data_IF_066396136780
#
_entry.id   IF_066396136780
#
_cell.length_a   1.000
_cell.length_b   1.000
_cell.length_c   1.000
_cell.angle_alpha   90.00
_cell.angle_beta   90.00
_cell.angle_gamma   90.00
#
_symmetry.space_group_name_H-M   'P 1'
#
loop_
_entity.id
_entity.type
_entity.pdbx_description
1 polymer ?
#
# COMPACT_ATOMS: atom_id res chain seq x y z
N UNK A 1 19.26 -7.28 34.48
CA UNK A 1 20.98 -7.67 34.25
C UNK A 1 20.88 -9.12 35.25
N UNK A 2 22.39 -9.57 34.65
CA UNK A 2 22.55 -11.11 34.45
C UNK A 2 23.28 -10.89 36.42
N UNK A 3 22.78 -11.79 37.19
CA UNK A 3 23.37 -11.85 38.59
C UNK A 3 24.47 -13.22 38.35
N UNK A 4 25.11 -13.46 39.49
CA UNK A 4 26.26 -14.45 39.74
C UNK A 4 25.20 -16.18 39.90
N UNK A 5 25.52 -16.77 39.41
CA UNK A 5 25.01 -18.10 39.22
C UNK A 5 23.68 -18.13 38.40
N UNK A 6 23.52 -17.23 37.22
CA UNK A 6 22.14 -17.53 36.16
C UNK A 6 22.86 -17.73 35.57
N UNK A 7 22.56 -18.52 34.46
CA UNK A 7 22.71 -18.69 33.35
C UNK A 7 21.54 -18.72 32.10
N UNK A 8 21.79 -18.70 30.89
CA UNK A 8 20.70 -18.87 29.16
C UNK A 8 19.80 -17.54 30.01
N UNK A 9 20.05 -16.26 29.71
CA UNK A 9 19.54 -15.25 29.69
C UNK A 9 18.51 -14.96 28.96
N UNK A 10 17.08 -14.78 28.80
CA UNK A 10 16.42 -14.62 27.56
C UNK A 10 15.33 -13.58 28.37
N UNK A 11 13.97 -13.96 27.47
CA UNK A 11 13.12 -13.57 27.88
C UNK A 11 11.24 -14.70 26.98
N UNK A 12 10.82 -14.50 27.85
CA UNK A 12 9.46 -15.12 27.79
C UNK A 12 8.16 -14.20 27.18
N UNK A 13 7.65 -14.19 26.40
CA UNK A 13 6.18 -13.23 25.83
C UNK A 13 5.45 -14.23 25.63
N UNK A 14 4.21 -13.35 25.55
CA UNK A 14 3.10 -13.64 24.62
C UNK A 14 2.06 -12.67 24.48
N UNK A 15 1.38 -13.16 23.46
CA UNK A 15 -0.01 -11.91 23.59
C UNK A 15 -1.26 -12.05 24.70
N UNK A 16 -1.57 -10.71 24.74
CA UNK A 16 -1.99 -10.69 26.44
C UNK A 16 -3.47 -11.54 26.00
N UNK A 17 -3.59 -12.40 27.32
CA UNK A 17 -4.75 -13.19 27.09
C UNK A 17 -4.58 -14.79 26.18
N UNK A 18 -2.98 -14.78 25.65
CA UNK A 18 -2.53 -16.09 25.27
C UNK A 18 -1.90 -17.21 26.37
N UNK A 19 -2.57 -18.49 26.58
CA UNK A 19 -2.03 -18.83 27.53
C UNK A 19 -0.49 -19.48 27.40
N UNK A 20 -0.22 -19.31 25.80
CA UNK A 20 1.13 -20.24 25.88
C UNK A 20 2.01 -19.24 25.77
N UNK A 21 3.49 -19.41 26.32
CA UNK A 21 4.39 -18.59 26.63
C UNK A 21 5.97 -18.70 25.66
N UNK A 22 6.13 -18.19 24.59
CA UNK A 22 7.31 -18.54 23.74
C UNK A 22 8.51 -17.30 24.08
N UNK A 23 9.62 -18.31 24.11
CA UNK A 23 10.73 -18.04 24.88
C UNK A 23 11.95 -17.76 23.62
N UNK A 24 12.85 -16.62 23.90
CA UNK A 24 14.32 -16.18 23.39
C UNK A 24 15.13 -16.21 24.03
N UNK A 25 15.95 -16.92 24.02
CA UNK A 25 17.45 -17.30 24.91
C UNK A 25 18.88 -16.13 24.09
N UNK A 26 19.49 -15.45 24.81
CA UNK A 26 20.28 -14.56 24.35
C UNK A 26 21.75 -14.84 24.48
N UNK A 27 21.97 -16.30 24.73
CA UNK A 27 23.24 -17.04 24.90
C UNK A 27 24.27 -16.06 26.21
N UNK A 28 25.45 -16.35 26.14
CA UNK A 28 25.93 -15.94 27.27
C UNK A 28 26.13 -14.44 27.40
N UNK A 29 26.01 -13.69 28.79
CA UNK A 29 25.94 -12.68 28.87
C UNK A 29 26.52 -12.38 30.27
N UNK A 30 27.52 -11.37 29.76
CA UNK A 30 28.80 -10.71 31.28
C UNK A 30 27.98 -10.50 32.30
N UNK A 31 28.64 -11.25 33.63
CA UNK A 31 27.66 -10.54 34.91
C UNK A 31 27.64 -9.17 35.15
N UNK A 32 26.20 -8.82 35.60
CA UNK A 32 25.90 -7.26 35.87
C UNK A 32 25.39 -6.90 34.42
N UNK A 33 25.86 -7.64 33.46
CA UNK A 33 25.52 -6.49 31.65
C UNK A 33 24.20 -6.72 31.75
N UNK A 34 23.72 -5.37 30.49
CA UNK A 34 22.52 -5.45 30.24
C UNK A 34 22.24 -6.61 29.05
N UNK A 35 20.98 -7.35 28.81
CA UNK A 35 20.99 -7.99 27.37
C UNK A 35 19.96 -7.20 26.67
N UNK A 36 19.81 -7.61 25.38
CA UNK A 36 18.64 -7.60 24.51
C UNK A 36 18.18 -8.85 23.28
N UNK A 37 17.18 -9.08 23.09
CA UNK A 37 16.55 -9.77 22.06
C UNK A 37 15.80 -9.05 21.25
N UNK A 38 15.71 -9.84 20.20
CA UNK A 38 14.91 -9.31 19.05
C UNK A 38 13.80 -10.31 18.93
N UNK A 39 12.83 -9.78 19.30
CA UNK A 39 11.09 -10.84 18.74
C UNK A 39 10.82 -10.70 17.64
N UNK A 40 10.98 -12.09 16.71
CA UNK A 40 9.91 -12.43 15.31
C UNK A 40 8.64 -12.50 15.34
N UNK A 41 8.17 -12.23 14.20
CA UNK A 41 6.95 -12.92 13.70
C UNK A 41 5.72 -12.58 14.88
N UNK A 42 6.10 -11.15 15.32
CA UNK A 42 4.89 -10.85 16.10
C UNK A 42 3.30 -10.24 15.44
N UNK A 43 2.26 -10.63 15.53
CA UNK A 43 1.26 -10.12 15.09
C UNK A 43 1.13 -8.44 15.30
N UNK A 44 0.79 -8.07 13.95
CA UNK A 44 0.16 -6.43 14.25
C UNK A 44 -0.72 -6.62 14.77
N UNK A 45 -0.07 -4.64 15.68
CA UNK A 45 -1.82 -4.46 16.44
C UNK A 45 -1.73 -5.58 17.55
N UNK A 46 -1.44 -5.44 18.41
CA UNK A 46 -1.33 -7.07 19.26
C UNK A 46 -0.27 -6.40 20.66
N UNK A 47 -0.91 -6.52 21.69
CA UNK A 47 -0.38 -5.79 22.76
C UNK A 47 -0.26 -7.21 23.53
N UNK A 48 1.31 -7.27 23.30
CA UNK A 48 2.25 -8.28 24.38
C UNK A 48 2.79 -8.03 25.86
N UNK A 49 2.52 -8.97 26.20
CA UNK A 49 3.43 -9.09 27.85
C UNK A 49 4.82 -10.15 27.88
N UNK A 50 5.94 -9.63 28.35
CA UNK A 50 6.81 -10.01 28.66
C UNK A 50 7.47 -10.21 29.83
N UNK A 51 8.58 -11.28 30.21
CA UNK A 51 9.00 -11.13 31.19
C UNK A 51 10.87 -11.49 31.41
N UNK A 52 11.61 -11.13 32.14
CA UNK A 52 12.72 -11.31 31.55
C UNK A 52 13.33 -12.95 32.55
N UNK A 53 13.95 -13.92 31.80
CA UNK A 53 13.99 -14.96 31.95
C UNK A 53 15.88 -15.36 32.52
N UNK A 54 16.18 -16.46 33.38
CA UNK A 54 17.67 -16.93 33.64
C UNK A 54 17.35 -18.10 33.77
N UNK A 55 17.80 -19.29 33.42
CA UNK A 55 17.40 -20.67 33.78
C UNK A 55 16.08 -21.03 34.31
N UNK A 56 15.75 -21.14 35.49
CA UNK A 56 14.25 -21.51 36.24
C UNK A 56 13.95 -20.06 36.79
N UNK A 57 15.02 -19.03 37.03
CA UNK A 57 14.10 -18.23 37.54
C UNK A 57 13.51 -17.11 36.56
N UNK A 58 12.21 -16.24 36.77
CA UNK A 58 10.93 -15.74 35.91
C UNK A 58 11.17 -14.74 36.77
N UNK A 59 11.11 -13.73 36.00
CA UNK A 59 11.06 -12.38 36.96
C UNK A 59 9.10 -12.32 36.46
N UNK A 60 8.86 -11.94 38.04
CA UNK A 60 7.44 -11.99 37.99
C UNK A 60 6.24 -10.77 37.74
N UNK A 61 7.36 -9.89 37.31
CA UNK A 61 6.56 -8.70 36.96
C UNK A 61 6.69 -8.75 35.54
N UNK A 62 5.30 -8.46 35.10
CA UNK A 62 5.34 -8.66 33.38
C UNK A 62 5.42 -7.09 33.19
N UNK A 63 6.02 -6.87 31.99
CA UNK A 63 6.14 -6.01 31.13
C UNK A 63 5.05 -5.88 30.14
N UNK A 64 5.47 -4.62 29.39
CA UNK A 64 3.80 -5.04 28.02
C UNK A 64 4.42 -3.53 26.83
N UNK A 65 4.31 -4.24 25.69
CA UNK A 65 4.32 -3.11 24.37
C UNK A 65 3.44 -3.41 23.48
N UNK A 66 3.01 -3.02 22.69
CA UNK A 66 1.74 -3.11 21.61
C UNK A 66 2.87 -2.97 20.39
N UNK A 67 2.12 -3.88 19.80
CA UNK A 67 3.22 -3.84 18.01
C UNK A 67 2.16 -2.82 17.41
N UNK A 68 3.00 -2.35 16.27
CA UNK A 68 2.15 -1.18 15.02
C UNK A 68 1.14 -1.92 14.37
N UNK A 69 0.20 -1.08 14.55
CA UNK A 69 -1.21 -2.01 13.39
C UNK A 69 -0.43 -1.54 11.91
N UNK A 70 -1.16 -3.14 11.62
CA UNK A 70 -1.02 -3.35 9.95
C UNK A 70 -1.53 -1.93 9.11
N UNK A 71 -1.44 -1.19 8.32
CA UNK A 71 -1.73 -0.52 7.44
C UNK A 71 -2.96 -0.95 6.27
N UNK A 72 -3.71 -0.63 5.76
CA UNK A 72 -4.70 -1.44 5.16
C UNK A 72 -5.08 -0.71 3.50
N UNK A 73 -4.61 -0.54 2.96
CA UNK A 73 -4.67 0.09 1.13
C UNK A 73 -5.95 0.33 1.52
N UNK A 74 -7.17 1.60 1.33
CA UNK A 74 -8.22 1.81 0.78
C UNK A 74 -8.91 0.93 0.02
N UNK A 75 -9.82 0.44 0.21
CA UNK A 75 -10.44 -0.37 -1.60
C UNK A 75 -9.33 -0.83 -1.87
N UNK A 76 -8.43 -1.51 -1.28
CA UNK A 76 -7.18 -2.51 -2.16
C UNK A 76 -7.88 -3.43 -2.82
N UNK A 77 -9.47 -3.99 -2.95
CA UNK A 77 -9.69 -4.96 -3.59
C UNK A 77 -10.67 -4.35 -4.70
N UNK A 78 -10.61 -3.21 -4.85
CA UNK A 78 -11.43 -2.61 -5.87
C UNK A 78 -12.80 -2.97 -6.21
N UNK A 79 -13.56 -3.35 -5.02
CA UNK A 79 -14.98 -3.58 -4.78
C UNK A 79 -15.42 -2.38 -5.30
N UNK A 80 -15.16 -1.12 -4.15
CA UNK A 80 -16.31 0.26 -4.63
C UNK A 80 -15.86 1.23 -5.36
N UNK A 81 -16.76 1.92 -6.03
CA UNK A 81 -16.90 2.75 -7.32
C UNK A 81 -17.89 4.07 -6.81
N UNK A 82 -17.34 5.06 -7.13
CA UNK A 82 -17.88 6.14 -6.72
C UNK A 82 -18.10 6.81 -7.99
N UNK A 83 -18.77 8.14 -8.40
CA UNK A 83 -18.13 9.26 -8.83
C UNK A 83 -17.91 10.84 -8.36
N UNK A 84 -16.88 11.36 -8.50
CA UNK A 84 -16.77 12.94 -8.05
C UNK A 84 -15.70 13.39 -9.12
N UNK A 85 -15.10 14.39 -8.24
CA UNK A 85 -14.19 15.26 -8.82
C UNK A 85 -14.53 16.27 -10.37
N UNK A 86 -13.66 16.00 -10.88
CA UNK A 86 -14.42 17.16 -12.17
C UNK A 86 -15.02 16.06 -13.16
N UNK A 87 -16.32 16.97 -14.12
CA UNK A 87 -17.27 16.03 -14.82
C UNK A 87 -17.79 15.12 -13.52
N UNK A 88 -17.99 14.53 -12.62
CA UNK A 88 -18.31 12.84 -11.65
C UNK A 88 -17.66 11.96 -12.31
N UNK A 89 -15.97 12.27 -12.43
CA UNK A 89 -15.53 10.98 -13.03
C UNK A 89 -15.47 9.54 -12.00
N UNK A 90 -15.43 8.53 -12.88
CA UNK A 90 -15.34 7.69 -12.31
C UNK A 90 -13.73 7.18 -11.68
N UNK A 91 -14.16 6.73 -9.67
CA UNK A 91 -13.18 6.05 -8.94
C UNK A 91 -13.29 5.20 -8.24
N UNK A 92 -12.02 4.73 -8.18
CA UNK A 92 -12.10 3.13 -7.02
C UNK A 92 -12.27 3.66 -5.49
N UNK A 93 -12.99 4.33 -4.72
CA UNK A 93 -13.31 4.86 -3.81
C UNK A 93 -14.40 4.59 -3.08
N UNK A 94 -15.07 4.08 -1.87
CA UNK A 94 -16.14 4.28 -1.57
C UNK A 94 -17.39 5.42 -2.03
N UNK A 95 -16.48 6.72 -1.60
CA UNK A 95 -17.30 7.59 -1.79
C UNK A 95 -16.46 8.43 -2.36
N UNK A 96 -16.68 9.84 -2.76
CA UNK A 96 -15.77 11.16 -3.39
C UNK A 96 -15.69 11.93 -2.05
N UNK A 97 -15.74 11.65 -1.13
CA UNK A 97 -15.19 12.92 0.35
C UNK A 97 -13.79 12.23 0.88
N UNK A 98 -13.86 10.70 0.47
CA UNK A 98 -12.68 10.31 1.16
C UNK A 98 -11.70 9.51 -0.13
N UNK A 99 -10.84 10.07 -0.67
CA UNK A 99 -10.42 10.08 -2.14
C UNK A 99 -9.14 9.19 -1.33
N UNK A 100 -8.89 7.91 -1.78
CA UNK A 100 -7.80 7.46 -1.89
C UNK A 100 -6.55 7.10 -2.70
N UNK A 101 -7.49 6.93 -4.29
CA UNK A 101 -7.22 6.55 -5.39
C UNK A 101 -7.65 7.69 -6.29
N UNK A 102 -7.00 7.97 -7.24
CA UNK A 102 -7.50 8.72 -8.48
C UNK A 102 -6.80 8.41 -9.72
N UNK A 103 -7.28 9.18 -10.73
CA UNK A 103 -6.44 8.55 -12.09
C UNK A 103 -6.57 9.66 -13.28
N UNK A 104 -6.32 9.18 -14.87
CA UNK A 104 -5.95 9.97 -15.45
C UNK A 104 -7.89 10.56 -15.70
N UNK A 105 -8.81 10.01 -15.33
CA UNK A 105 -10.08 9.85 -15.59
C UNK A 105 -10.51 11.57 -15.27
N UNK A 106 -10.04 12.16 -14.44
CA UNK A 106 -10.28 14.05 -13.98
C UNK A 106 -10.18 14.57 -15.34
N UNK A 107 -9.26 14.04 -16.10
CA UNK A 107 -8.79 15.03 -17.10
C UNK A 107 -9.26 14.40 -18.88
N UNK A 108 -9.57 13.34 -18.83
CA UNK A 108 -10.24 12.40 -19.97
C UNK A 108 -11.91 12.73 -19.81
N UNK A 109 -12.22 13.23 -18.55
CA UNK A 109 -13.67 13.43 -18.44
C UNK A 109 -13.94 14.87 -19.54
N UNK A 110 -13.27 15.27 -19.31
CA UNK A 110 -13.42 16.67 -21.13
C UNK A 110 -13.96 15.94 -22.02
N UNK A 111 -13.03 14.84 -22.47
CA UNK A 111 -13.84 14.59 -23.70
C UNK A 111 -14.77 13.39 -23.92
N UNK A 112 -15.23 13.09 -22.59
CA UNK A 112 -16.09 12.05 -22.40
C UNK A 112 -15.78 10.39 -22.21
N UNK A 113 -14.04 10.11 -21.81
CA UNK A 113 -13.85 9.36 -21.84
C UNK A 113 -13.43 8.85 -20.19
N UNK A 114 -13.16 7.35 -20.50
CA UNK A 114 -13.11 6.31 -19.43
C UNK A 114 -11.53 5.60 -19.42
N UNK A 115 -10.44 5.84 -18.63
CA UNK A 115 -9.17 5.56 -18.81
C UNK A 115 -9.18 4.25 -17.74
N UNK A 116 -9.93 4.32 -16.53
CA UNK A 116 -9.93 3.79 -15.24
C UNK A 116 -11.01 3.18 -15.37
N UNK A 117 -12.00 2.21 -15.10
CA UNK A 117 -13.00 2.06 -14.77
C UNK A 117 -13.59 0.13 -13.97
N UNK A 118 -14.14 0.13 -13.76
CA UNK A 118 -14.43 -1.68 -12.78
C UNK A 118 -14.68 -2.44 -13.83
N UNK A 119 -14.06 -3.42 -13.51
CA UNK A 119 -14.65 -5.08 -14.63
C UNK A 119 -14.75 -6.11 -13.98
N UNK A 120 -15.55 -6.75 -14.53
CA UNK A 120 -15.44 -8.36 -14.25
C UNK A 120 -15.38 -9.21 -14.73
N UNK A 121 -14.74 -8.57 -15.90
CA UNK A 121 -14.12 -9.76 -16.85
C UNK A 121 -12.50 -10.45 -16.14
N UNK A 122 -11.82 -10.01 -16.02
CA UNK A 122 -10.79 -10.51 -15.52
C UNK A 122 -10.65 -10.30 -13.47
N UNK A 123 -11.51 -10.88 -12.95
CA UNK A 123 -10.97 -11.25 -11.32
C UNK A 123 -10.38 -11.60 -11.31
N UNK A 124 -9.47 -11.63 -9.70
CA UNK A 124 -8.95 -12.54 -9.23
C UNK A 124 -9.82 -13.10 -7.84
N UNK A 125 -10.59 -12.28 -7.20
CA UNK A 125 -11.31 -12.35 -6.01
C UNK A 125 -12.06 -11.33 -6.10
N UNK A 126 -13.50 -11.62 -5.21
CA UNK A 126 -14.77 -10.68 -5.52
C UNK A 126 -15.08 -10.50 -6.80
N UNK A 127 -16.03 -9.15 -7.08
CA UNK A 127 -16.53 -8.88 -7.74
C UNK A 127 -15.73 -8.33 -9.20
N UNK A 128 -15.15 -7.75 -8.65
CA UNK A 128 -14.41 -6.48 -9.79
C UNK A 128 -12.90 -6.25 -9.68
N UNK A 129 -12.72 -5.64 -10.44
CA UNK A 129 -10.75 -5.43 -10.66
C UNK A 129 -10.81 -4.14 -11.25
N UNK A 130 -10.61 -3.41 -11.02
CA UNK A 130 -9.70 -1.93 -11.85
C UNK A 130 -8.91 -2.64 -13.03
N UNK A 131 -9.56 -1.91 -14.33
CA UNK A 131 -8.94 -2.05 -15.45
C UNK A 131 -8.85 -0.77 -15.72
N UNK A 132 -7.20 -0.47 -16.40
CA UNK A 132 -6.70 0.92 -17.49
C UNK A 132 -6.55 0.41 -18.02
N UNK A 133 -7.08 1.62 -19.49
CA UNK A 133 -7.09 1.33 -20.97
C UNK A 133 -6.78 2.93 -21.10
N UNK A 134 -5.40 2.53 -21.96
CA UNK A 134 -4.60 3.83 -23.10
C UNK A 134 -5.68 4.40 -23.98
N UNK A 135 -6.33 5.39 -24.22
CA UNK A 135 -7.42 6.04 -25.26
C UNK A 135 -6.92 7.31 -25.69
N UNK A 136 -7.76 7.43 -27.02
CA UNK A 136 -7.70 8.52 -27.13
C UNK A 136 -8.67 9.80 -26.95
N UNK A 137 -8.02 10.66 -25.82
CA UNK A 137 -9.11 11.64 -25.33
C UNK A 137 -9.10 13.42 -26.24
N UNK A 138 -9.95 12.95 -26.83
CA UNK A 138 -10.46 14.77 -27.90
C UNK A 138 -11.72 14.36 -27.72
N UNK A 139 -11.72 15.75 -28.74
CA UNK A 139 -13.41 16.50 -29.24
C UNK A 139 -12.93 17.24 -30.47
N UNK A 140 -13.49 16.83 -31.06
CA UNK A 140 -13.62 17.86 -32.47
C UNK A 140 -12.37 17.95 -33.46
N UNK A 141 -11.79 16.59 -33.50
CA UNK A 141 -10.47 16.79 -34.12
C UNK A 141 -9.59 17.06 -33.09
N UNK A 142 -9.63 18.15 -32.09
CA UNK A 142 -8.53 18.03 -31.03
C UNK A 142 -8.49 16.99 -30.20
N UNK A 143 -7.35 16.78 -29.29
CA UNK A 143 -7.18 15.67 -28.22
C UNK A 143 -5.60 15.34 -28.32
N UNK A 144 -6.10 14.06 -27.37
CA UNK A 144 -4.32 13.66 -26.86
C UNK A 144 -4.80 11.99 -26.39
N UNK A 145 -3.67 11.16 -27.32
CA UNK A 145 -3.50 9.80 -26.32
C UNK A 145 -3.27 10.17 -25.18
N UNK A 146 -4.10 9.76 -24.02
CA UNK A 146 -3.50 9.71 -22.18
C UNK A 146 -3.59 7.78 -21.95
N UNK A 147 -2.03 7.42 -21.36
CA UNK A 147 -2.22 6.24 -20.98
C UNK A 147 -3.36 5.82 -19.60
N UNK A 148 -3.68 4.58 -19.43
CA UNK A 148 -4.56 4.22 -18.96
C UNK A 148 -3.58 4.27 -17.44
N UNK A 149 -3.94 5.17 -16.08
CA UNK A 149 -3.44 5.04 -15.03
C UNK A 149 -3.96 4.67 -13.40
N UNK A 150 -3.47 4.62 -12.72
CA UNK A 150 -4.46 4.67 -11.77
C UNK A 150 -3.05 5.22 -10.25
N UNK A 151 -3.16 6.19 -9.03
CA UNK A 151 -2.27 6.15 -8.28
C UNK A 151 -3.07 6.94 -6.84
N UNK A 152 -2.86 6.33 -6.00
CA UNK A 152 -2.76 7.36 -4.52
C UNK A 152 -2.57 8.70 -4.93
N UNK A 153 -3.57 9.25 -4.33
CA UNK A 153 -3.52 11.22 -4.16
C UNK A 153 -4.77 11.62 -4.92
N UNK A 154 -4.63 12.97 -5.54
CA UNK A 154 -6.04 13.28 -5.71
C UNK A 154 -5.46 14.34 -6.58
N UNK A 155 -5.70 14.36 -8.15
CA UNK A 155 -5.98 15.51 -8.74
C UNK A 155 -6.99 16.27 -8.36
N UNK A 156 -6.08 17.75 -8.01
CA UNK A 156 -6.56 19.09 -7.03
C UNK A 156 -7.22 19.61 -8.35
N UNK A 157 -6.77 19.82 -9.64
CA UNK A 157 -7.04 20.88 -10.52
C UNK A 157 -7.38 20.00 -11.73
N UNK A 158 -8.22 20.91 -12.57
CA UNK A 158 -8.57 20.85 -14.15
C UNK A 158 -7.95 21.77 -15.36
N UNK A 159 -7.29 22.12 -15.56
CA UNK A 159 -7.60 22.88 -16.39
C UNK A 159 -7.44 23.24 -18.16
N UNK A 160 -8.62 23.58 -18.12
CA UNK A 160 -9.39 23.37 -19.48
C UNK A 160 -8.93 24.27 -20.70
N UNK A 161 -8.01 23.75 -21.71
CA UNK A 161 -6.80 24.89 -22.56
C UNK A 161 -6.47 23.77 -23.62
N UNK A 162 -6.10 24.73 -24.57
CA UNK A 162 -5.69 23.38 -25.74
C UNK A 162 -4.64 22.54 -25.39
N UNK A 163 -4.08 22.83 -24.94
CA UNK A 163 -3.17 21.84 -23.88
C UNK A 163 -3.75 21.60 -22.22
N UNK A 164 -4.53 20.87 -22.36
CA UNK A 164 -5.33 20.13 -21.09
C UNK A 164 -4.52 20.01 -19.81
N UNK A 165 -3.97 20.75 -18.82
CA UNK A 165 -3.43 20.01 -17.82
C UNK A 165 -4.05 19.87 -16.60
N UNK A 166 -3.30 19.09 -15.71
CA UNK A 166 -4.14 18.44 -14.24
C UNK A 166 -3.02 18.61 -13.58
N UNK A 167 -3.20 19.17 -11.76
CA UNK A 167 -2.62 19.45 -10.92
C UNK A 167 -2.44 18.22 -10.36
N UNK A 168 -1.79 17.34 -9.59
CA UNK A 168 -1.97 15.85 -8.86
C UNK A 168 -0.78 15.84 -7.45
N UNK A 169 -1.50 15.78 -6.28
CA UNK A 169 -0.83 15.54 -5.57
C UNK A 169 -0.66 14.20 -5.49
N UNK A 170 0.57 13.28 -5.13
CA UNK A 170 0.99 12.22 -5.53
C UNK A 170 0.90 11.33 -3.49
N UNK A 171 0.76 10.36 -4.10
CA UNK A 171 0.97 9.92 -2.57
C UNK A 171 -0.28 10.42 -1.37
N UNK A 172 -0.79 9.32 -0.14
CA UNK A 172 -0.89 9.37 0.76
C UNK A 172 -1.07 9.22 1.63
N UNK A 173 -1.10 9.47 3.50
CA UNK A 173 -0.57 9.06 4.36
C UNK A 173 -0.36 7.77 4.90
N UNK A 174 1.06 7.44 5.04
CA UNK A 174 0.81 5.64 5.77
C UNK A 174 1.24 5.90 7.04
N UNK A 175 -0.13 5.50 7.97
CA UNK A 175 0.36 5.83 9.27
C UNK A 175 -0.03 4.27 9.85
N UNK A 176 0.72 3.37 9.18
CA UNK A 176 1.28 1.40 10.14
C UNK A 176 2.85 1.41 10.15
N UNK A 177 2.38 0.10 10.41
CA UNK A 177 3.63 -0.61 10.28
C UNK A 177 4.90 -0.47 8.67
N UNK A 178 5.98 -0.33 9.69
CA UNK A 178 7.15 -0.54 7.92
C UNK A 178 6.28 -1.65 7.26
N UNK A 179 5.78 -1.88 6.39
CA UNK A 179 5.59 -2.83 5.30
C UNK A 179 7.13 -3.49 5.03
N UNK A 180 7.24 -4.82 4.83
CA UNK A 180 7.86 -6.13 4.48
C UNK A 180 7.21 -6.27 2.99
N UNK A 181 6.66 -6.22 2.39
CA UNK A 181 6.15 -6.73 1.41
C UNK A 181 4.95 -6.13 0.71
N UNK A 182 4.53 -5.81 -0.37
CA UNK A 182 3.57 -5.14 -1.28
C UNK A 182 2.80 -6.31 -1.88
N UNK A 183 1.86 -7.06 -1.97
CA UNK A 183 1.16 -8.15 -3.16
C UNK A 183 0.00 -7.67 -3.68
N UNK A 184 0.04 -8.15 -4.73
CA UNK A 184 -1.20 -7.66 -5.87
C UNK A 184 -1.27 -8.68 -6.74
N UNK A 185 -2.36 -8.82 -7.72
CA UNK A 185 -2.93 -9.36 -8.90
C UNK A 185 -2.68 -8.43 -10.15
N UNK A 186 -2.03 -8.72 -10.86
CA UNK A 186 -2.18 -8.00 -12.76
C UNK A 186 -2.41 -8.86 -13.76
N UNK A 187 -3.28 -8.56 -14.56
CA UNK A 187 -3.11 -9.00 -16.13
C UNK A 187 -2.86 -7.68 -16.75
N UNK A 188 -1.36 -8.10 -17.40
CA UNK A 188 -1.54 -7.18 -18.56
C UNK A 188 -1.60 -7.67 -19.90
N UNK A 189 -2.22 -6.55 -20.87
CA UNK A 189 -2.31 -7.03 -22.26
C UNK A 189 -1.03 -6.02 -22.65
N UNK A 190 0.16 -5.98 -23.25
CA UNK A 190 0.68 -5.18 -24.01
C UNK A 190 -0.17 -4.63 -25.69
N UNK A 191 0.08 -3.25 -25.79
CA UNK A 191 -0.36 -2.58 -27.11
C UNK A 191 0.58 -2.26 -27.81
N UNK A 192 0.31 -2.50 -29.14
CA UNK A 192 1.12 -1.79 -30.39
C UNK A 192 0.98 -0.27 -29.71
N UNK A 193 2.26 0.60 -30.17
CA UNK A 193 2.28 1.94 -30.01
C UNK A 193 2.01 2.72 -30.88
N UNK A 194 0.51 3.23 -31.22
CA UNK A 194 0.05 4.23 -32.10
C UNK A 194 0.56 5.65 -31.86
N UNK A 195 1.21 5.60 -30.76
CA UNK A 195 1.42 7.41 -30.90
C UNK A 195 2.89 7.04 -29.89
N UNK A 196 3.76 7.96 -31.03
CA UNK A 196 5.57 7.83 -30.85
C UNK A 196 5.35 8.78 -29.97
N UNK A 197 6.13 8.77 -28.51
CA UNK A 197 6.76 9.50 -27.39
C UNK A 197 8.06 9.22 -27.71
N UNK A 198 8.97 10.00 -26.74
CA UNK A 198 10.19 10.23 -26.45
C UNK A 198 10.86 8.53 -26.14
N UNK A 199 10.33 7.93 -25.47
CA UNK A 199 10.59 6.52 -25.40
C UNK A 199 10.81 5.61 -26.76
N UNK A 200 9.39 5.40 -27.02
CA UNK A 200 8.71 4.24 -27.77
C UNK A 200 8.24 4.64 -29.26
N UNK A 201 8.93 4.61 -30.35
CA UNK A 201 8.59 4.37 -31.73
C UNK A 201 7.11 3.79 -31.87
N UNK A 202 5.67 4.45 -33.08
CA UNK A 202 4.97 3.51 -33.39
C UNK A 202 5.79 2.09 -33.49
N UNK A 203 4.20 1.20 -33.52
CA UNK A 203 4.62 -0.10 -33.59
C UNK A 203 5.47 -0.97 -32.79
N UNK A 204 6.13 -0.55 -31.72
CA UNK A 204 6.57 -1.13 -30.75
C UNK A 204 5.49 -1.58 -29.60
N UNK A 205 6.34 -2.34 -28.91
CA UNK A 205 5.34 -2.94 -27.53
C UNK A 205 5.36 -2.12 -27.01
N UNK A 206 3.75 -1.81 -26.11
CA UNK A 206 3.74 -0.99 -25.05
C UNK A 206 4.18 -1.73 -23.44
N UNK A 207 4.60 -0.94 -22.29
CA UNK A 207 5.08 -1.48 -21.11
C UNK A 207 4.04 -0.87 -19.97
N UNK A 208 3.71 -1.73 -19.33
CA UNK A 208 3.01 -1.34 -18.13
C UNK A 208 3.73 -1.25 -16.94
N UNK A 209 3.66 -0.43 -16.06
CA UNK A 209 4.60 -0.01 -14.93
C UNK A 209 3.81 -0.23 -13.52
N UNK A 210 4.24 -0.51 -12.87
CA UNK A 210 3.54 -0.71 -11.16
C UNK A 210 5.16 0.15 -10.37
N UNK A 211 4.58 1.48 -9.93
CA UNK A 211 5.89 1.80 -9.10
C UNK A 211 4.70 2.21 -7.62
N UNK A 212 5.85 1.54 -6.60
CA UNK A 212 5.71 1.96 -4.82
C UNK A 212 6.57 2.45 -4.42
N UNK A 213 6.08 3.63 -3.91
CA UNK A 213 7.00 4.13 -3.12
C UNK A 213 6.52 4.68 -1.83
N UNK A 214 7.76 4.90 -0.76
CA UNK A 214 7.55 5.43 0.64
C UNK A 214 8.52 6.49 0.98
N UNK A 215 8.43 7.57 1.35
CA UNK A 215 8.82 8.71 0.93
C UNK A 215 8.76 9.11 2.62
N UNK A 216 9.91 9.88 2.98
CA UNK A 216 9.36 11.67 4.14
C UNK A 216 9.19 12.00 3.55
N UNK A 217 7.74 12.73 3.37
CA UNK A 217 7.37 13.83 3.22
C UNK A 217 8.16 15.32 3.72
#
# INVERSE_FOLDING_TARGET
MVKEGMTNPGFRYRAVGSSAWTTVLVGDVELNASFTADLTDLQPGTKYEYQAIADDYINTESMYFTTESMFMIPNASFEYWCKGGFKNAVMPNENANNIFWDSGNQGAALASTVLLDKSSDMVHSGTYSARMASKWCGMMGMGAFSGGNMFSGVCTNVVVSANATAELTYGQPFNGSRPAKLRGWANYRPGSVDYAGDALANGATDHGQVMVALTTG
#
